data_IF_536050288541
#
_entry.id   IF_536050288541
#
_cell.length_a   1.000
_cell.length_b   1.000
_cell.length_c   1.000
_cell.angle_alpha   90.00
_cell.angle_beta   90.00
_cell.angle_gamma   90.00
#
_symmetry.space_group_name_H-M   'P 1'
#
loop_
_entity.id
_entity.type
_entity.pdbx_description
1 polymer ?
#
# COMPACT_ATOMS: atom_id res chain seq x y z
N UNK A 1 -11.53 -3.47 12.72
CA UNK A 1 -11.05 -2.64 12.09
C UNK A 1 -11.67 -1.38 11.26
N UNK A 2 -11.37 -0.31 11.08
CA UNK A 2 -12.21 0.57 10.39
C UNK A 2 -11.56 1.14 8.84
N UNK A 3 -11.55 0.66 7.49
CA UNK A 3 -11.28 1.20 6.88
C UNK A 3 -12.19 1.49 5.34
N UNK A 4 -12.28 3.19 4.64
CA UNK A 4 -13.26 3.09 4.15
C UNK A 4 -13.02 2.60 2.59
N UNK A 5 -11.55 1.91 2.18
CA UNK A 5 -11.16 1.28 1.36
C UNK A 5 -10.94 -0.04 1.35
N UNK A 6 -12.31 -0.99 0.87
CA UNK A 6 -11.83 -2.96 2.11
C UNK A 6 -12.16 -3.28 0.31
N UNK A 7 -11.20 -4.82 -0.04
CA UNK A 7 -11.66 -5.28 -0.76
C UNK A 7 -13.00 -5.72 -1.21
N UNK A 8 -13.26 -5.47 -2.90
CA UNK A 8 -12.75 -5.28 -3.74
C UNK A 8 -12.97 -3.34 -4.49
N UNK A 9 -13.37 -2.45 -3.33
CA UNK A 9 -13.04 -1.56 -3.35
C UNK A 9 -11.52 -0.44 -2.89
N UNK A 10 -10.66 0.72 -3.59
CA UNK A 10 -10.07 1.32 -3.30
C UNK A 10 -8.90 0.59 -3.74
N UNK A 11 -7.97 1.35 -3.53
CA UNK A 11 -6.24 1.83 -3.82
C UNK A 11 -5.42 0.47 -3.28
N UNK A 12 -4.13 1.02 -3.11
CA UNK A 12 -3.25 0.28 -2.64
C UNK A 12 -3.06 -0.11 -1.34
N UNK A 13 -3.98 0.17 -0.38
CA UNK A 13 -4.06 -0.07 0.76
C UNK A 13 -5.24 -0.71 1.06
N UNK A 14 -6.26 -1.30 0.50
CA UNK A 14 -7.32 -1.75 0.44
C UNK A 14 -7.10 -3.48 0.09
N UNK A 15 -6.24 -4.02 -0.62
CA UNK A 15 -5.37 -5.22 -0.86
C UNK A 15 -4.95 -5.73 0.89
N UNK A 16 -4.28 -4.65 1.44
CA UNK A 16 -3.17 -4.84 2.53
C UNK A 16 -3.90 -5.05 3.72
N UNK A 17 -4.80 -4.01 3.76
CA UNK A 17 -6.28 -3.83 5.00
C UNK A 17 -7.16 -5.52 4.96
N UNK A 18 -7.22 -6.03 3.71
CA UNK A 18 -7.47 -7.05 3.34
C UNK A 18 -6.74 -8.67 3.85
N UNK A 19 -5.73 -8.41 3.91
CA UNK A 19 -4.76 -9.29 3.57
C UNK A 19 -4.73 -9.51 5.73
N UNK A 20 -4.45 -8.30 5.67
CA UNK A 20 -4.49 -8.09 7.58
C UNK A 20 -5.55 -8.96 8.07
N UNK A 21 -6.98 -8.44 7.58
CA UNK A 21 -7.60 -8.97 8.47
C UNK A 21 -8.09 -10.26 7.99
N UNK A 22 -7.93 -11.35 6.98
CA UNK A 22 -7.79 -12.23 6.64
C UNK A 22 -6.55 -13.49 7.35
N UNK A 23 -5.67 -12.88 7.59
CA UNK A 23 -4.45 -12.75 8.84
C UNK A 23 -4.85 -13.28 10.18
N UNK A 24 -5.29 -12.08 10.62
CA UNK A 24 -5.69 -11.71 12.08
C UNK A 24 -6.87 -13.37 12.33
N UNK A 25 -7.56 -13.28 11.29
CA UNK A 25 -8.97 -14.56 11.22
C UNK A 25 -8.04 -15.65 11.13
N UNK A 26 -7.33 -15.83 10.63
CA UNK A 26 -6.62 -16.75 10.38
C UNK A 26 -5.50 -17.62 11.47
N UNK A 27 -4.98 -16.42 12.20
CA UNK A 27 -4.70 -16.82 13.82
C UNK A 27 -5.89 -16.50 15.09
N UNK A 28 -6.48 -17.10 14.72
CA UNK A 28 -7.88 -17.38 15.92
C UNK A 28 -8.37 -16.12 16.82
N UNK A 29 -8.06 -14.97 15.69
CA UNK A 29 -8.47 -13.69 16.33
C UNK A 29 -10.36 -13.79 15.03
N UNK A 30 -11.46 -12.29 16.02
CA UNK A 30 -12.55 -12.56 15.74
C UNK A 30 -12.10 -11.05 15.28
N UNK A 31 -12.52 -11.02 13.91
CA UNK A 31 -12.23 -9.45 13.13
C UNK A 31 -13.55 -8.95 12.63
N UNK A 32 -14.29 -7.84 13.07
CA UNK A 32 -14.88 -7.02 12.62
C UNK A 32 -14.27 -6.17 11.63
N UNK A 33 -14.80 -5.46 10.14
CA UNK A 33 -14.72 -4.61 9.14
C UNK A 33 -15.23 -3.91 8.72
N UNK A 34 -15.30 -3.06 9.02
CA UNK A 34 -16.38 -1.59 8.97
C UNK A 34 -15.67 -1.04 7.51
N UNK A 35 -16.18 -1.05 6.64
CA UNK A 35 -16.24 -0.70 5.41
C UNK A 35 -17.14 0.44 4.39
N UNK A 36 -16.96 1.08 3.57
CA UNK A 36 -18.22 1.34 2.44
C UNK A 36 -19.24 0.65 1.71
N UNK A 37 -20.46 0.44 1.53
CA UNK A 37 -21.21 -0.07 0.60
C UNK A 37 -20.90 0.23 -0.72
N UNK A 38 -21.18 -0.26 -1.74
CA UNK A 38 -20.92 0.18 -3.38
C UNK A 38 -22.04 -1.26 -4.15
N UNK A 39 -22.86 -0.79 -4.82
CA UNK A 39 -23.26 -1.38 -5.65
C UNK A 39 -22.69 -2.37 -6.07
N UNK A 40 -23.34 -3.82 -6.12
CA UNK A 40 -23.68 -5.03 -6.19
C UNK A 40 -22.62 -6.00 -5.46
N UNK A 41 -22.26 -5.01 -4.13
CA UNK A 41 -21.64 -6.13 -3.20
C UNK A 41 -22.55 -6.13 -1.86
N UNK A 42 -22.41 -7.33 -1.22
CA UNK A 42 -23.29 -7.38 0.11
C UNK A 42 -23.31 -6.59 1.01
N UNK A 43 -24.18 -6.10 1.87
CA UNK A 43 -23.99 -5.22 2.87
C UNK A 43 -23.46 -5.93 3.97
N UNK A 44 -23.38 -7.28 4.15
CA UNK A 44 -22.68 -7.86 5.11
C UNK A 44 -22.08 -9.52 4.81
N UNK A 45 -20.94 -9.86 5.18
CA UNK A 45 -20.32 -10.77 5.06
C UNK A 45 -19.72 -11.56 5.62
N UNK A 46 -19.65 -13.02 6.08
CA UNK A 46 -19.19 -13.56 6.64
C UNK A 46 -17.87 -14.90 6.76
N UNK A 47 -16.51 -14.75 6.86
CA UNK A 47 -16.02 -15.97 6.62
C UNK A 47 -14.88 -16.08 7.71
N UNK A 48 -15.59 -17.27 8.14
CA UNK A 48 -15.08 -17.73 9.40
C UNK A 48 -14.81 -16.72 10.74
N UNK A 49 -14.14 -16.29 10.89
CA UNK A 49 -14.13 -15.40 12.20
C UNK A 49 -13.72 -13.93 11.64
N UNK A 50 -13.94 -13.46 10.39
CA UNK A 50 -14.06 -12.34 9.71
C UNK A 50 -15.30 -11.88 9.34
N UNK A 51 -15.63 -10.90 9.98
CA UNK A 51 -17.49 -10.10 9.33
C UNK A 51 -16.66 -8.86 9.24
N UNK A 52 -17.62 -9.01 7.56
CA UNK A 52 -17.06 -7.80 6.93
C UNK A 52 -18.56 -6.95 6.58
N UNK A 53 -18.87 -5.67 6.95
CA UNK A 53 -19.82 -4.84 7.53
C UNK A 53 -19.44 -3.31 6.64
N UNK A 54 -20.61 -3.59 4.98
CA UNK A 54 -20.54 -2.50 4.41
C UNK A 54 -21.24 -1.32 4.43
N UNK A 55 -21.42 -0.41 5.27
CA UNK A 55 -22.29 0.82 5.64
C UNK A 55 -22.39 1.76 4.66
N UNK A 56 -23.64 2.36 4.47
CA UNK A 56 -24.35 3.39 4.04
C UNK A 56 -23.38 4.55 3.54
N UNK A 57 -22.97 4.93 2.12
CA UNK A 57 -22.02 5.91 2.02
C UNK A 57 -22.29 6.31 0.19
N UNK A 58 -21.75 7.64 0.35
CA UNK A 58 -22.21 8.15 -1.23
C UNK A 58 -20.79 7.60 -2.02
N UNK A 59 -20.52 6.43 -2.47
CA UNK A 59 -19.48 5.94 -2.93
C UNK A 59 -19.99 5.73 -4.51
N UNK A 60 -19.35 6.58 -5.61
CA UNK A 60 -19.19 6.65 -7.52
C UNK A 60 -18.10 5.94 -7.73
N UNK A 61 -16.77 5.40 -7.08
CA UNK A 61 -16.12 4.41 -8.18
C UNK A 61 -15.50 3.52 -7.46
N UNK A 62 -15.21 2.27 -7.91
CA UNK A 62 -14.42 1.39 -7.27
C UNK A 62 -13.15 1.69 -6.70
N UNK A 63 -12.54 2.08 -7.67
CA UNK A 63 -10.84 2.78 -7.29
C UNK A 63 -10.88 4.04 -6.84
N UNK A 64 -11.51 4.51 -6.69
CA UNK A 64 -10.99 6.16 -5.93
C UNK A 64 -12.67 6.53 -5.21
N UNK A 65 -12.18 7.00 -3.96
CA UNK A 65 -13.41 7.74 -3.29
C UNK A 65 -12.62 9.23 -3.42
N UNK A 66 -13.40 10.26 -3.26
CA UNK A 66 -13.60 11.72 -2.99
C UNK A 66 -13.93 12.10 -1.83
N UNK A 67 -13.01 13.57 -1.24
CA UNK A 67 -13.14 13.53 -0.34
C UNK A 67 -14.40 14.01 0.81
N UNK A 68 -15.65 14.32 -0.56
CA UNK A 68 -16.97 14.09 0.06
C UNK A 68 -17.64 13.00 0.39
N UNK A 69 -17.09 11.88 -0.53
CA UNK A 69 -17.16 10.19 -0.14
C UNK A 69 -17.12 9.95 0.90
N UNK A 70 -15.89 10.16 1.37
CA UNK A 70 -15.04 9.79 2.38
C UNK A 70 -15.36 10.55 3.78
N UNK A 71 -16.11 11.74 3.89
CA UNK A 71 -17.04 12.46 4.72
C UNK A 71 -18.26 11.67 4.73
N UNK A 72 -18.70 11.38 3.92
CA UNK A 72 -20.22 10.75 4.11
C UNK A 72 -19.83 9.25 4.95
N UNK A 73 -18.97 8.61 4.82
CA UNK A 73 -18.64 7.12 5.49
C UNK A 73 -19.09 7.32 6.87
N UNK A 74 -18.34 8.34 7.84
CA UNK A 74 -18.28 8.88 8.73
C UNK A 74 -19.54 8.48 9.79
N UNK A 75 -20.59 9.04 9.73
CA UNK A 75 -21.54 8.79 10.24
C UNK A 75 -22.51 7.30 10.55
N UNK A 76 -22.40 6.64 9.19
CA UNK A 76 -22.50 5.58 9.33
C UNK A 76 -21.47 4.54 9.84
N UNK A 77 -20.43 4.86 9.89
CA UNK A 77 -19.71 3.80 10.12
C UNK A 77 -19.20 4.14 11.75
N UNK A 78 -19.82 5.67 12.20
CA UNK A 78 -19.75 5.66 14.10
C UNK A 78 -20.85 4.75 14.66
N UNK A 79 -21.68 4.95 13.51
CA UNK A 79 -23.13 4.51 14.34
C UNK A 79 -23.06 2.90 13.82
N UNK A 80 -22.74 2.24 12.87
CA UNK A 80 -22.50 0.50 12.85
C UNK A 80 -21.04 0.21 14.11
N UNK A 81 -20.40 1.01 14.19
CA UNK A 81 -18.86 0.37 14.93
C UNK A 81 -19.69 0.54 16.77
N UNK A 82 -20.70 1.41 16.95
CA UNK A 82 -21.10 1.92 18.30
C UNK A 82 -21.92 0.68 18.35
N UNK A 83 -23.06 -0.17 17.61
CA UNK A 83 -23.48 -1.02 18.00
C UNK A 83 -23.22 -2.09 17.92
N UNK A 84 -21.84 -2.36 16.84
CA UNK A 84 -21.10 -3.56 16.98
C UNK A 84 -20.22 -3.54 18.37
N UNK A 85 -20.12 -2.09 19.00
CA UNK A 85 -19.41 -2.17 20.50
C UNK A 85 -19.99 -2.45 21.60
N UNK A 86 -21.60 -2.53 21.57
CA UNK A 86 -22.34 -2.69 22.37
C UNK A 86 -22.85 -4.25 22.24
N UNK A 87 -22.42 -4.95 21.16
CA UNK A 87 -22.78 -6.10 20.87
C UNK A 87 -21.48 -7.32 21.02
N UNK A 88 -20.72 -6.73 21.05
CA UNK A 88 -19.96 -7.66 20.78
C UNK A 88 -18.27 -7.01 22.05
N UNK A 89 -17.43 -8.09 22.75
CA UNK A 89 -16.45 -7.42 23.55
C UNK A 89 -15.10 -7.08 22.55
N UNK A 90 -14.69 -5.98 22.28
CA UNK A 90 -13.16 -5.81 21.71
C UNK A 90 -12.28 -5.37 22.76
N UNK A 91 -10.91 -5.78 22.01
CA UNK A 91 -9.88 -5.39 22.59
C UNK A 91 -9.32 -4.42 22.27
N UNK A 92 -9.79 -3.86 20.92
CA UNK A 92 -8.83 -2.60 20.01
C UNK A 92 -9.66 -2.36 18.96
N UNK A 93 -9.37 -0.96 18.65
CA UNK A 93 -10.00 -0.60 17.49
C UNK A 93 -8.69 -0.03 16.56
N UNK A 94 -8.30 -0.86 15.07
CA UNK A 94 -7.63 -0.48 13.87
C UNK A 94 -8.23 0.29 13.32
N UNK A 95 -8.10 1.74 12.95
CA UNK A 95 -8.16 2.26 11.68
C UNK A 95 -6.97 2.73 10.86
N UNK A 96 -7.31 1.96 9.36
CA UNK A 96 -6.58 2.54 8.53
C UNK A 96 -7.05 3.82 7.45
N UNK A 97 -5.80 4.45 7.66
CA UNK A 97 -5.95 6.22 7.36
C UNK A 97 -5.99 6.87 8.65
N UNK A 98 -5.67 8.07 8.97
CA UNK A 98 -5.78 9.22 10.15
C UNK A 98 -7.38 9.87 9.63
N UNK A 99 -7.75 10.15 8.88
CA UNK A 99 -8.94 10.18 8.29
C UNK A 99 -9.20 9.91 6.67
N UNK A 100 -10.83 9.46 7.01
CA UNK A 100 -11.95 9.57 7.53
C UNK A 100 -11.63 8.74 9.06
N UNK A 101 -10.98 7.41 9.07
CA UNK A 101 -11.85 6.36 9.53
C UNK A 101 -11.07 6.67 11.25
N UNK A 102 -9.75 7.57 11.61
CA UNK A 102 -8.88 7.80 12.72
C UNK A 102 -9.86 8.48 13.29
N UNK A 103 -10.87 9.31 12.79
CA UNK A 103 -11.88 10.30 13.62
C UNK A 103 -13.24 9.15 14.45
N UNK A 104 -13.24 8.01 13.58
CA UNK A 104 -14.44 7.13 14.33
C UNK A 104 -13.50 6.21 15.76
N UNK A 105 -12.08 6.03 15.00
CA UNK A 105 -11.58 5.14 15.76
C UNK A 105 -11.03 6.01 17.42
N UNK A 106 -11.32 7.42 17.25
CA UNK A 106 -11.14 8.60 18.63
C UNK A 106 -11.98 8.65 18.55
N UNK A 107 -13.28 8.65 18.27
CA UNK A 107 -14.67 8.40 18.84
C UNK A 107 -14.82 6.88 19.69
N UNK A 108 -14.47 6.13 19.40
CA UNK A 108 -14.55 4.67 19.85
C UNK A 108 -13.52 4.87 21.19
N UNK A 109 -12.90 5.35 21.14
CA UNK A 109 -11.44 5.42 22.13
C UNK A 109 -12.27 6.05 23.66
N UNK A 110 -12.57 7.06 23.17
CA UNK A 110 -13.25 8.20 24.04
C UNK A 110 -14.28 7.36 24.76
N UNK A 111 -15.54 7.25 23.63
CA UNK A 111 -17.01 6.73 24.64
C UNK A 111 -17.18 5.20 24.30
N UNK A 112 -15.82 4.43 24.00
CA UNK A 112 -16.47 3.07 24.53
C UNK A 112 -15.00 2.00 25.51
N UNK A 113 -14.06 3.56 25.67
CA UNK A 113 -12.79 2.96 26.21
C UNK A 113 -11.83 1.78 25.82
N UNK A 114 -12.02 1.87 23.66
CA UNK A 114 -11.13 1.27 23.54
C UNK A 114 -9.84 1.80 22.71
N UNK A 115 -9.01 1.03 22.68
CA UNK A 115 -7.33 1.41 22.29
C UNK A 115 -7.29 1.35 21.35
N UNK A 116 -6.54 2.06 20.61
CA UNK A 116 -6.91 2.64 18.85
C UNK A 116 -5.42 2.62 18.30
N UNK A 117 -5.85 1.73 17.12
CA UNK A 117 -4.43 1.57 16.21
C UNK A 117 -4.48 2.41 15.34
N UNK A 118 -3.54 3.21 14.40
CA UNK A 118 -3.72 3.62 13.05
C UNK A 118 -2.55 3.20 12.16
N UNK A 119 -3.19 2.29 11.01
CA UNK A 119 -1.79 2.57 10.23
C UNK A 119 -2.03 3.53 9.24
N UNK A 120 -0.76 4.43 8.92
CA UNK A 120 -1.23 5.51 7.34
C UNK A 120 -0.38 4.73 6.41
N UNK A 121 -1.02 5.62 5.18
CA UNK A 121 -1.10 4.62 4.08
C UNK A 121 -0.42 5.33 2.88
N UNK A 122 0.32 7.05 2.95
CA UNK A 122 0.68 7.64 2.26
C UNK A 122 -0.06 9.47 2.14
N UNK A 123 -1.02 8.90 1.49
CA UNK A 123 -2.20 10.22 1.00
C UNK A 123 -2.81 10.79 2.10
N UNK A 124 -2.91 10.03 3.29
CA UNK A 124 -3.08 10.85 4.73
C UNK A 124 -2.44 11.41 5.33
N UNK A 125 -0.44 11.36 5.40
CA UNK A 125 0.20 12.07 5.93
C UNK A 125 0.82 13.30 4.70
N UNK A 126 0.45 14.47 5.88
CA UNK A 126 1.13 15.79 4.67
C UNK A 126 2.68 15.82 4.36
N UNK A 127 2.37 16.75 3.43
CA UNK A 127 4.07 16.34 2.35
C UNK A 127 3.69 14.97 1.61
N UNK A 128 2.92 14.17 1.49
CA UNK A 128 3.02 13.29 0.53
C UNK A 128 2.69 12.95 -0.55
N UNK A 129 1.21 14.19 -0.83
CA UNK A 129 0.67 14.01 -1.86
C UNK A 129 0.93 16.01 -2.33
N UNK A 130 1.58 16.23 -2.04
CA UNK A 130 1.35 18.15 -1.88
C UNK A 130 0.23 18.79 -3.05
N UNK A 131 0.32 18.35 -4.02
CA UNK A 131 -0.54 18.79 -5.56
C UNK A 131 -1.51 18.10 -5.15
N UNK A 132 -2.11 17.56 -4.52
CA UNK A 132 -3.68 16.90 -4.21
C UNK A 132 -4.32 17.19 -3.04
N UNK A 133 -3.59 17.16 -2.17
CA UNK A 133 -3.92 17.28 -0.60
C UNK A 133 -3.52 18.32 0.22
N UNK A 134 -2.82 19.10 -0.36
CA UNK A 134 -2.05 20.51 0.19
C UNK A 134 -2.99 21.24 1.09
N UNK A 135 -4.25 21.68 0.58
CA UNK A 135 -5.50 22.60 0.95
C UNK A 135 -5.94 21.85 1.90
N UNK A 136 -6.79 20.89 2.23
CA UNK A 136 -7.33 19.81 2.90
C UNK A 136 -6.53 19.35 3.76
N UNK A 137 -5.31 19.22 3.94
CA UNK A 137 -4.11 19.02 4.77
C UNK A 137 -4.10 20.33 6.09
N UNK A 138 -3.93 21.20 5.37
CA UNK A 138 -3.65 22.57 6.02
C UNK A 138 -4.59 23.10 6.91
N UNK A 139 -6.16 23.18 6.17
CA UNK A 139 -7.01 23.12 6.93
C UNK A 139 -7.76 21.87 8.55
N UNK A 140 -6.68 21.16 7.97
CA UNK A 140 -7.43 19.80 8.85
C UNK A 140 -6.16 19.69 9.74
N UNK A 141 -5.16 20.46 9.67
CA UNK A 141 -4.48 19.97 10.10
C UNK A 141 -4.28 20.30 11.77
N UNK A 142 -5.09 20.98 12.62
CA UNK A 142 -5.68 20.79 13.63
C UNK A 142 -5.98 19.50 13.90
N UNK A 143 -7.13 18.89 12.96
CA UNK A 143 -7.72 17.63 13.51
C UNK A 143 -6.77 16.47 13.69
N UNK A 144 -6.36 16.32 12.05
CA UNK A 144 -5.20 15.58 11.76
C UNK A 144 -4.54 15.03 13.12
N UNK A 145 -3.43 16.45 13.86
CA UNK A 145 -2.71 16.40 14.25
C UNK A 145 -3.35 15.66 16.04
N UNK A 146 -4.51 16.31 16.45
CA UNK A 146 -5.11 15.59 17.21
C UNK A 146 -5.07 13.85 17.33
N UNK A 147 -5.99 13.75 16.01
CA UNK A 147 -6.36 12.33 16.03
C UNK A 147 -4.80 11.60 16.27
N UNK A 148 -3.48 12.13 15.74
CA UNK A 148 -2.26 11.01 15.58
C UNK A 148 -2.33 11.16 17.10
N UNK A 149 -2.29 12.57 17.59
CA UNK A 149 -1.47 12.29 19.06
C UNK A 149 -2.37 11.59 20.31
N UNK A 150 -3.67 11.51 19.64
CA UNK A 150 -4.97 10.82 20.51
C UNK A 150 -4.44 9.26 20.42
N UNK A 151 -4.18 8.55 19.21
CA UNK A 151 -3.98 6.93 18.97
C UNK A 151 -3.04 6.07 20.26
N UNK A 152 -3.29 5.18 20.43
CA UNK A 152 -2.25 4.77 21.47
C UNK A 152 -0.95 4.21 20.66
N UNK A 153 -1.51 4.00 19.13
CA UNK A 153 -0.23 3.77 18.61
C UNK A 153 -0.31 4.51 16.72
N UNK A 154 0.74 4.47 16.13
CA UNK A 154 0.47 4.29 14.92
C UNK A 154 1.95 3.79 14.17
N UNK A 155 1.14 3.11 12.83
CA UNK A 155 1.82 2.25 12.43
C UNK A 155 2.48 2.87 11.18
N UNK A 156 3.28 2.90 10.48
CA UNK A 156 3.84 3.32 9.07
C UNK A 156 4.58 2.00 8.58
N UNK A 157 3.98 1.67 7.38
CA UNK A 157 4.44 0.53 6.62
C UNK A 157 6.70 1.29 5.89
N UNK A 158 6.57 2.13 5.95
CA UNK A 158 7.93 2.61 5.70
C UNK A 158 8.80 3.95 6.27
N UNK A 159 10.23 3.65 6.56
CA UNK A 159 10.75 4.75 7.28
C UNK A 159 10.48 6.57 6.69
N UNK A 160 10.13 6.38 5.69
CA UNK A 160 10.15 7.27 4.71
C UNK A 160 8.90 8.19 5.16
N UNK A 161 7.61 7.23 5.29
CA UNK A 161 6.51 7.96 5.34
C UNK A 161 5.89 7.96 6.95
N UNK A 162 6.59 7.80 7.94
CA UNK A 162 6.96 7.97 9.47
C UNK A 162 7.82 9.25 9.63
N UNK A 163 9.09 9.27 9.03
CA UNK A 163 9.84 10.51 9.17
C UNK A 163 8.78 11.66 8.26
N UNK A 164 8.01 11.89 7.50
CA UNK A 164 7.25 12.43 6.80
C UNK A 164 5.68 12.67 7.93
N UNK A 165 5.63 11.83 8.68
CA UNK A 165 4.79 12.35 9.60
C UNK A 165 5.17 13.11 10.89
N UNK A 166 6.43 12.64 11.24
CA UNK A 166 7.14 12.96 12.29
C UNK A 166 7.48 14.39 12.12
N UNK A 167 7.82 14.73 11.25
CA UNK A 167 8.32 16.26 10.81
C UNK A 167 6.78 16.49 10.88
N UNK A 168 5.88 16.00 10.74
CA UNK A 168 4.33 17.07 10.57
C UNK A 168 3.84 17.08 11.98
N UNK A 169 3.93 16.24 13.13
CA UNK A 169 3.78 16.02 14.15
C UNK A 169 4.73 14.82 15.19
N UNK A 170 4.99 15.35 15.71
CA UNK A 170 6.21 14.44 16.71
C UNK A 170 5.17 13.11 17.83
N UNK A 171 5.76 12.25 17.24
CA UNK A 171 4.95 11.29 17.56
C UNK A 171 5.71 9.87 18.17
N UNK A 172 5.43 8.69 18.60
CA UNK A 172 6.12 7.62 18.10
C UNK A 172 5.40 6.90 16.92
N UNK A 173 6.38 6.03 16.14
CA UNK A 173 5.56 5.64 14.88
C UNK A 173 6.18 4.03 14.63
N UNK A 174 5.53 3.44 15.12
CA UNK A 174 6.16 1.71 14.60
C UNK A 174 6.20 1.62 13.35
N UNK A 175 7.52 0.89 13.04
CA UNK A 175 7.80 0.83 11.88
C UNK A 175 7.45 -1.06 11.53
N UNK A 176 5.87 -1.10 10.80
CA UNK A 176 5.49 -2.57 10.35
C UNK A 176 5.38 -2.36 8.88
N UNK A 177 6.28 -3.24 7.62
CA UNK A 177 5.89 -3.41 6.82
C UNK A 177 4.74 -3.80 6.14
N UNK A 178 4.28 -4.03 4.72
CA UNK A 178 2.93 -4.30 4.56
C UNK A 178 3.32 -5.70 4.24
N UNK A 179 2.44 -6.76 4.90
CA UNK A 179 2.72 -8.39 4.62
C UNK A 179 2.56 -8.73 3.18
N UNK A 180 3.49 -9.49 2.66
CA UNK A 180 3.33 -10.54 1.25
C UNK A 180 2.81 -11.57 0.99
N UNK A 181 2.14 -12.24 0.32
CA UNK A 181 1.82 -13.73 -0.28
C UNK A 181 1.84 -13.82 -1.65
N UNK A 182 3.31 -14.37 -1.98
CA UNK A 182 3.55 -14.47 -3.16
C UNK A 182 2.76 -15.70 -3.60
N UNK A 183 2.34 -15.38 -5.13
CA UNK A 183 1.81 -16.17 -5.70
C UNK A 183 2.44 -17.90 -5.94
N UNK A 184 1.89 -18.61 -6.40
CA UNK A 184 2.58 -19.72 -6.57
C UNK A 184 3.51 -19.48 -7.52
N UNK A 185 5.00 -20.21 -7.45
CA UNK A 185 5.70 -20.24 -8.31
C UNK A 185 5.09 -21.09 -9.72
N UNK A 186 5.63 -20.28 -11.04
CA UNK A 186 5.40 -20.47 -12.11
C UNK A 186 6.90 -20.98 -12.91
N UNK A 187 6.60 -22.09 -13.44
CA UNK A 187 8.14 -22.58 -13.88
C UNK A 187 7.75 -22.36 -15.40
N UNK A 188 7.63 -21.18 -15.93
CA UNK A 188 7.85 -20.75 -16.96
C UNK A 188 9.15 -20.18 -17.65
N UNK A 189 9.79 -19.94 -18.67
CA UNK A 189 10.76 -19.42 -19.49
C UNK A 189 11.08 -18.19 -19.46
N UNK A 190 11.94 -17.52 -18.78
CA UNK A 190 11.87 -16.16 -18.84
C UNK A 190 12.75 -15.92 -20.61
N UNK A 191 11.90 -14.32 -20.81
CA UNK A 191 11.91 -13.85 -21.93
C UNK A 191 12.66 -13.17 -21.71
N UNK A 192 13.50 -12.04 -22.89
CA UNK A 192 14.19 -11.20 -22.81
C UNK A 192 13.14 -9.77 -22.62
N UNK A 193 12.53 -9.56 -21.65
CA UNK A 193 11.64 -8.62 -21.45
C UNK A 193 11.88 -7.61 -20.65
N UNK A 194 11.49 -6.44 -20.76
CA UNK A 194 11.09 -5.20 -19.83
C UNK A 194 10.02 -4.91 -19.34
N UNK A 195 9.48 -5.18 -18.25
CA UNK A 195 7.87 -4.95 -17.91
C UNK A 195 7.73 -3.72 -17.07
N UNK A 196 7.19 -2.89 -16.98
CA UNK A 196 6.15 -1.66 -16.09
C UNK A 196 4.55 -2.57 -15.78
N UNK A 197 4.63 -1.94 -14.53
CA UNK A 197 3.52 -3.15 -13.97
C UNK A 197 2.95 -1.71 -13.05
N UNK A 198 2.05 -0.71 -13.29
CA UNK A 198 1.34 0.38 -12.29
C UNK A 198 0.65 1.07 -13.33
N UNK A 199 0.07 2.06 -12.30
CA UNK A 199 -1.19 2.65 -12.56
C UNK A 199 -0.74 4.06 -13.65
N UNK A 200 -1.07 4.67 -14.72
CA UNK A 200 -0.03 5.11 -15.48
C UNK A 200 -0.70 7.30 -15.04
N UNK A 201 0.13 7.29 -14.02
CA UNK A 201 0.47 8.89 -13.39
C UNK A 201 1.38 9.57 -13.81
N UNK A 202 1.50 10.29 -13.79
CA UNK A 202 3.13 11.52 -14.21
C UNK A 202 3.96 10.73 -13.17
N UNK A 203 3.52 10.75 -12.10
CA UNK A 203 4.32 10.50 -10.69
C UNK A 203 5.32 8.87 -11.04
N UNK A 204 4.45 8.36 -11.62
CA UNK A 204 4.96 6.82 -12.16
C UNK A 204 6.09 6.67 -13.17
N UNK A 205 6.67 8.01 -13.06
CA UNK A 205 7.69 8.10 -14.31
C UNK A 205 7.96 7.09 -15.35
N UNK A 206 6.55 6.89 -15.86
CA UNK A 206 6.82 6.06 -17.10
C UNK A 206 7.33 6.62 -18.24
N UNK A 207 7.64 7.78 -18.63
CA UNK A 207 7.85 8.94 -19.56
C UNK A 207 9.58 8.33 -19.51
N UNK A 208 9.69 8.48 -18.27
CA UNK A 208 11.26 8.72 -18.28
C UNK A 208 11.96 7.54 -18.55
N UNK A 209 10.95 6.40 -18.45
CA UNK A 209 11.99 5.10 -19.26
C UNK A 209 11.64 5.04 -20.72
N UNK A 210 10.42 5.11 -21.38
CA UNK A 210 10.61 5.57 -22.47
C UNK A 210 11.08 6.52 -23.42
N UNK A 211 11.48 7.92 -22.60
CA UNK A 211 13.07 8.74 -22.87
C UNK A 211 13.87 7.59 -22.68
N UNK A 212 14.14 6.92 -21.74
CA UNK A 212 15.79 5.84 -21.80
C UNK A 212 16.09 4.90 -22.26
N UNK A 213 14.44 4.11 -23.08
CA UNK A 213 14.61 3.37 -23.97
C UNK A 213 15.26 4.20 -25.62
N UNK A 214 14.91 5.22 -25.36
CA UNK A 214 15.36 5.73 -26.75
C UNK A 214 17.13 5.19 -27.11
N UNK A 215 17.08 5.17 -28.29
CA UNK A 215 18.48 4.33 -28.63
C UNK A 215 19.72 3.33 -27.90
N UNK A 216 18.81 3.07 -27.42
CA UNK A 216 19.25 1.51 -26.67
C UNK A 216 18.73 0.39 -27.86
N UNK A 217 19.71 -0.42 -28.12
CA UNK A 217 19.36 -1.78 -28.74
C UNK A 217 18.46 -2.49 -28.12
N UNK A 218 17.43 -2.65 -28.66
CA UNK A 218 16.20 -3.49 -28.40
C UNK A 218 15.68 -4.52 -29.24
N UNK A 219 16.60 -4.77 -30.00
CA UNK A 219 16.88 -6.47 -30.63
C UNK A 219 16.49 -7.83 -30.01
N UNK A 220 15.56 -8.14 -29.70
CA UNK A 220 14.95 -9.32 -29.24
C UNK A 220 14.63 -9.22 -27.69
N UNK A 221 14.07 -7.94 -27.61
CA UNK A 221 14.09 -7.52 -26.04
C UNK A 221 12.32 -6.86 -26.39
N UNK A 222 11.17 -7.86 -25.68
CA UNK A 222 10.07 -6.90 -25.40
C UNK A 222 9.68 -6.37 -24.69
N UNK A 223 9.46 -4.79 -24.57
CA UNK A 223 8.78 -4.12 -23.69
C UNK A 223 7.46 -3.50 -23.20
N UNK A 224 6.98 -4.14 -22.60
CA UNK A 224 5.59 -4.76 -22.22
C UNK A 224 5.14 -3.18 -20.69
N UNK A 225 4.38 -2.52 -20.81
CA UNK A 225 3.37 -1.36 -20.39
C UNK A 225 2.13 -1.84 -19.94
N UNK A 226 2.09 -2.86 -18.85
CA UNK A 226 0.83 -2.86 -18.05
C UNK A 226 0.22 -1.68 -17.17
N UNK A 227 -0.66 -1.72 -17.21
CA UNK A 227 -1.21 -0.69 -16.43
C UNK A 227 -2.51 0.42 -17.57
N UNK A 228 -3.01 1.21 -16.56
CA UNK A 228 -4.24 2.05 -17.23
C UNK A 228 -4.04 3.56 -16.33
N UNK A 229 -4.30 4.41 -17.11
CA UNK A 229 -4.10 5.36 -16.35
C UNK A 229 -4.60 6.94 -17.41
N UNK A 230 -4.23 8.20 -16.82
CA UNK A 230 -4.53 9.43 -17.54
C UNK A 230 -3.30 9.67 -18.49
N UNK A 231 -2.32 9.29 -18.29
CA UNK A 231 -1.06 8.85 -19.16
C UNK A 231 -0.72 8.10 -20.37
N UNK A 232 -2.25 7.18 -20.75
CA UNK A 232 -1.95 6.22 -21.45
C UNK A 232 -1.96 6.83 -23.00
N UNK A 233 -2.62 7.87 -23.18
CA UNK A 233 -2.42 8.28 -24.87
C UNK A 233 -0.96 9.42 -24.57
N UNK A 234 -0.56 9.67 -24.02
CA UNK A 234 0.86 10.71 -24.00
C UNK A 234 1.41 9.83 -24.06
N UNK A 235 1.73 8.53 -23.50
CA UNK A 235 2.54 7.82 -23.44
C UNK A 235 2.87 6.89 -24.48
N UNK A 236 1.64 7.33 -25.46
CA UNK A 236 1.54 6.26 -26.86
C UNK A 236 1.82 6.81 -27.67
N UNK A 237 1.66 7.87 -27.66
CA UNK A 237 2.26 9.20 -28.83
C UNK A 237 3.94 9.25 -28.48
N UNK A 238 4.12 9.22 -27.36
CA UNK A 238 5.51 9.46 -26.95
C UNK A 238 6.60 8.00 -27.42
N UNK A 239 5.84 6.80 -27.61
CA UNK A 239 6.44 5.67 -28.27
C UNK A 239 6.71 5.49 -29.21
N UNK A 240 5.24 5.69 -29.90
CA UNK A 240 5.37 6.08 -31.33
C UNK A 240 6.48 7.67 -32.16
N UNK A 241 6.39 8.44 -31.05
CA UNK A 241 7.47 9.20 -31.93
C UNK A 241 8.76 8.94 -31.57
N UNK A 242 9.37 7.90 -30.62
CA UNK A 242 10.50 8.06 -30.44
C UNK A 242 10.71 6.47 -30.86
N UNK A 243 9.54 5.61 -32.10
CA UNK A 243 9.74 4.95 -32.63
C UNK A 243 10.26 3.44 -31.70
N UNK A 244 9.90 3.56 -30.94
CA UNK A 244 9.85 2.32 -29.39
C UNK A 244 8.65 1.15 -29.72
N UNK A 245 9.42 -0.14 -30.09
CA UNK A 245 8.67 -1.66 -30.05
C UNK A 245 7.83 -1.98 -28.37
N UNK A 246 6.59 -0.84 -28.02
CA UNK A 246 6.09 -0.81 -26.50
C UNK A 246 4.97 -1.47 -26.51
N UNK A 247 5.06 -2.47 -26.05
CA UNK A 247 3.21 -3.27 -26.19
C UNK A 247 2.77 -2.65 -24.98
N UNK A 248 1.78 -1.88 -24.92
CA UNK A 248 0.40 -1.44 -24.36
C UNK A 248 -0.04 -2.18 -23.74
N UNK A 249 -0.35 -2.93 -22.92
CA UNK A 249 -1.09 -4.35 -22.31
C UNK A 249 -2.38 -3.62 -21.52
N UNK A 250 -2.75 -2.35 -21.05
CA UNK A 250 -3.69 -1.53 -20.77
C UNK A 250 -4.22 -2.54 -19.43
N UNK A 251 -5.18 -2.45 -18.45
CA UNK A 251 -5.27 -2.92 -17.49
C UNK A 251 -5.17 -4.58 -17.52
N UNK A 252 -4.18 -5.05 -16.70
CA UNK A 252 -3.73 -6.05 -16.30
C UNK A 252 -4.41 -6.90 -15.01
N UNK A 253 -4.52 -8.26 -14.82
CA UNK A 253 -4.57 -8.42 -13.29
C UNK A 253 -4.74 -10.16 -13.16
N UNK A 254 -4.08 -10.75 -11.61
CA UNK A 254 -4.56 -11.67 -11.40
C UNK A 254 -3.75 -12.71 -12.13
N UNK A 255 -4.01 -13.99 -13.14
CA UNK A 255 -2.81 -14.58 -13.60
C UNK A 255 -2.52 -14.10 -14.19
N UNK A 256 -3.12 -13.41 -15.44
CA UNK A 256 -2.66 -12.83 -16.49
C UNK A 256 -1.18 -11.65 -15.87
N UNK A 257 -1.16 -11.21 -14.90
CA UNK A 257 0.39 -9.95 -14.54
C UNK A 257 1.14 -10.89 -13.91
N UNK A 258 0.82 -12.26 -13.21
CA UNK A 258 1.79 -12.81 -12.25
C UNK A 258 2.28 -13.78 -13.75
N UNK A 259 1.61 -14.10 -14.86
CA UNK A 259 2.69 -14.14 -16.12
C UNK A 259 3.63 -13.52 -16.42
N UNK A 260 2.86 -12.35 -16.63
CA UNK A 260 4.08 -11.16 -17.09
C UNK A 260 5.08 -10.86 -16.33
N UNK A 261 4.91 -11.24 -14.63
CA UNK A 261 6.02 -11.01 -14.06
C UNK A 261 6.76 -12.17 -13.95
N UNK A 262 6.38 -13.32 -14.24
CA UNK A 262 7.42 -14.49 -14.23
C UNK A 262 7.92 -14.52 -15.27
N UNK A 263 7.36 -14.73 -16.34
CA UNK A 263 8.20 -14.55 -17.96
C UNK A 263 9.22 -13.22 -18.45
N UNK A 264 9.00 -12.24 -17.12
CA UNK A 264 10.16 -10.94 -17.65
C UNK A 264 11.02 -11.01 -17.05
N UNK A 265 12.22 -10.70 -17.63
CA UNK A 265 13.46 -10.57 -17.19
C UNK A 265 14.05 -9.35 -16.09
N UNK A 266 13.78 -8.37 -16.82
CA UNK A 266 13.75 -6.81 -15.71
C UNK A 266 12.14 -6.31 -15.56
N UNK A 267 12.29 -6.15 -14.36
CA UNK A 267 11.03 -5.17 -13.67
C UNK A 267 11.55 -3.37 -13.70
N UNK A 268 10.75 -2.46 -14.28
CA UNK A 268 11.37 -1.12 -13.74
C UNK A 268 10.32 -0.41 -13.62
N UNK A 269 10.12 0.35 -12.27
CA UNK A 269 9.54 0.88 -11.97
C UNK A 269 10.19 2.81 -11.07
N UNK A 270 10.02 3.19 -12.43
CA UNK A 270 10.90 4.42 -12.20
C UNK A 270 9.76 5.74 -11.28
N UNK A 271 9.34 5.67 -10.53
CA UNK A 271 8.33 6.09 -9.83
C UNK A 271 8.76 7.44 -9.22
N UNK A 272 8.67 8.67 -9.69
CA UNK A 272 8.97 10.02 -8.67
C UNK A 272 8.78 9.80 -7.01
N UNK A 273 7.80 9.20 -6.71
CA UNK A 273 7.23 8.90 -5.54
C UNK A 273 6.52 7.81 -5.04
N UNK A 274 6.75 7.14 -4.34
CA UNK A 274 5.98 5.87 -3.65
C UNK A 274 6.10 5.44 -2.73
N UNK A 275 5.29 5.11 -1.51
CA UNK A 275 5.61 4.69 0.15
C UNK A 275 6.14 3.13 0.48
N UNK A 276 5.58 2.65 -0.31
CA UNK A 276 5.61 1.11 -0.18
C UNK A 276 4.72 0.49 -1.67
N UNK A 277 5.32 0.50 -2.68
CA UNK A 277 5.07 -0.54 -3.60
C UNK A 277 5.06 -1.73 -3.94
N UNK A 278 3.53 -2.19 -3.76
CA UNK A 278 3.50 -3.71 -3.81
C UNK A 278 3.70 -4.33 -5.05
N UNK A 279 3.70 -3.81 -6.29
CA UNK A 279 4.29 -4.07 -7.39
C UNK A 279 5.72 -4.37 -7.73
N UNK A 280 6.85 -4.04 -6.49
CA UNK A 280 8.04 -4.25 -6.36
C UNK A 280 7.98 -5.67 -5.99
N UNK A 281 7.25 -5.71 -4.71
CA UNK A 281 7.18 -7.19 -4.06
C UNK A 281 6.27 -8.35 -5.22
N UNK A 282 5.96 -7.92 -6.10
CA UNK A 282 5.02 -9.00 -7.32
C UNK A 282 6.73 -9.39 -8.06
N UNK A 283 7.20 -8.31 -8.46
CA UNK A 283 8.16 -8.31 -9.46
C UNK A 283 9.36 -8.95 -8.90
N UNK A 284 9.76 -8.78 -7.61
CA UNK A 284 11.06 -9.33 -6.19
C UNK A 284 10.19 -11.05 -6.48
N UNK A 285 9.12 -11.09 -5.83
CA UNK A 285 8.32 -13.12 -5.73
C UNK A 285 8.98 -13.53 -7.14
N UNK A 286 8.55 -12.86 -8.12
CA UNK A 286 8.73 -13.76 -9.37
C UNK A 286 10.51 -13.49 -9.81
N UNK A 287 11.51 -13.18 -9.12
CA UNK A 287 12.69 -12.89 -8.93
C UNK A 287 13.01 -12.19 -11.00
N UNK A 288 12.24 -11.53 -10.96
CA UNK A 288 13.11 -10.10 -11.76
C UNK A 288 14.24 -9.62 -11.45
N UNK A 289 14.76 -8.72 -12.45
CA UNK A 289 16.01 -8.15 -11.91
C UNK A 289 15.21 -6.83 -11.69
N UNK A 290 15.36 -6.17 -10.65
CA UNK A 290 14.56 -4.79 -10.29
C UNK A 290 15.32 -3.35 -10.80
N UNK A 291 15.19 -2.42 -11.19
CA UNK A 291 15.20 -1.14 -11.74
C UNK A 291 14.33 -0.45 -11.12
N UNK A 292 14.64 0.78 -9.83
CA UNK A 292 13.80 1.35 -9.59
C UNK A 292 14.43 2.84 -8.62
N UNK A 293 13.98 3.76 -8.52
CA UNK A 293 14.03 5.10 -8.18
C UNK A 293 14.32 5.12 -6.62
N UNK A 294 15.70 5.49 -6.36
CA UNK A 294 16.18 6.33 -4.61
C UNK A 294 15.27 6.95 -4.44
N UNK A 295 14.14 6.72 -4.04
CA UNK A 295 13.53 7.91 -3.48
C UNK A 295 12.45 7.40 -2.48
N UNK A 296 11.81 7.69 -1.69
CA UNK A 296 10.54 7.34 -1.10
C UNK A 296 10.52 5.98 -0.25
N UNK A 297 9.72 5.02 0.27
CA UNK A 297 9.42 3.86 0.41
C UNK A 297 10.60 2.95 -0.78
N UNK A 298 11.07 3.13 -1.54
CA UNK A 298 11.29 2.27 -2.89
C UNK A 298 12.92 1.76 -2.25
N UNK A 299 13.64 2.41 -2.02
CA UNK A 299 14.96 1.57 -1.31
C UNK A 299 14.38 0.54 0.10
N UNK A 300 13.79 0.92 0.61
CA UNK A 300 13.63 -0.09 1.69
C UNK A 300 12.85 -1.30 1.18
N UNK A 301 12.25 -1.07 0.50
CA UNK A 301 11.43 -2.66 -0.31
C UNK A 301 12.73 -3.24 -1.04
N UNK A 302 13.58 -2.57 -1.57
CA UNK A 302 14.03 -3.67 -2.81
C UNK A 302 15.75 -3.71 -1.87
N UNK A 303 15.69 -2.79 -1.03
CA UNK A 303 17.51 -2.53 -0.17
C UNK A 303 18.34 -2.71 -1.44
N UNK A 304 19.42 -4.14 -2.10
CA UNK A 304 20.26 -4.02 -2.18
C UNK A 304 20.33 -5.26 -3.19
N UNK A 305 18.75 -5.69 -3.64
CA UNK A 305 17.98 -6.78 -4.11
C UNK A 305 17.97 -5.82 -6.17
N UNK A 306 17.92 -5.01 -5.78
CA UNK A 306 18.11 -4.67 -7.52
C UNK A 306 19.05 -3.07 -7.65
N UNK A 307 18.67 -2.68 -9.08
CA UNK A 307 19.37 -1.24 -9.06
C UNK A 307 18.86 0.00 -9.20
N UNK A 308 18.64 0.87 -8.24
CA UNK A 308 18.43 2.14 -7.44
C UNK A 308 19.17 3.22 -8.62
N UNK A 309 18.35 4.42 -8.84
CA UNK A 309 18.69 5.53 -9.82
C UNK A 309 18.06 6.50 -9.36
N UNK A 310 18.85 7.86 -9.19
CA UNK A 310 17.75 9.10 -8.98
C UNK A 310 16.65 9.15 -9.89
N UNK A 311 15.43 9.54 -9.49
CA UNK A 311 14.31 9.94 -9.73
C UNK A 311 14.13 10.92 -10.36
N UNK A 312 13.52 10.29 -12.20
CA UNK A 312 13.17 10.63 -13.02
C UNK A 312 14.85 11.59 -14.11
N UNK A 313 15.53 10.91 -13.36
CA UNK A 313 17.10 10.72 -14.29
C UNK A 313 16.93 9.45 -15.51
N UNK A 314 17.01 9.89 -16.68
CA UNK A 314 16.57 9.48 -17.90
C UNK A 314 18.07 8.50 -18.02
N UNK A 315 19.20 9.15 -17.91
CA UNK A 315 20.50 8.61 -18.10
C UNK A 315 20.87 7.45 -16.99
N UNK A 316 20.53 7.68 -15.92
CA UNK A 316 20.61 6.80 -14.73
C UNK A 316 20.14 5.26 -15.37
N UNK A 317 18.67 5.76 -15.46
CA UNK A 317 17.35 4.40 -15.83
C UNK A 317 18.07 4.06 -17.37
N UNK A 318 18.64 4.26 -18.17
CA UNK A 318 19.09 3.94 -19.29
C UNK A 318 20.37 3.20 -19.44
N UNK A 319 21.33 3.94 -18.13
CA UNK A 319 22.80 2.88 -17.65
C UNK A 319 22.56 1.72 -17.19
N UNK A 320 21.13 1.38 -16.16
CA UNK A 320 20.67 0.31 -15.41
C UNK A 320 19.79 -0.42 -16.16
N UNK A 321 19.12 -0.24 -17.31
CA UNK A 321 18.40 -0.91 -17.88
C UNK A 321 19.50 -1.31 -18.90
N UNK A 322 20.48 -0.57 -19.35
CA UNK A 322 21.20 -1.39 -20.53
C UNK A 322 21.87 -2.61 -19.82
N UNK A 323 22.60 -2.27 -18.43
CA UNK A 323 23.71 -3.03 -17.74
C UNK A 323 23.18 -4.18 -17.42
N UNK A 324 21.22 -4.13 -17.22
CA UNK A 324 21.18 -5.51 -17.14
C UNK A 324 20.14 -6.57 -18.71
N UNK A 325 20.33 -5.57 -19.86
CA UNK A 325 20.05 -6.44 -20.94
C UNK A 325 21.55 -6.90 -21.50
N UNK A 326 22.51 -6.46 -20.99
CA UNK A 326 23.70 -6.79 -21.61
C UNK A 326 24.27 -7.97 -20.39
N UNK A 327 24.40 -7.84 -19.00
CA UNK A 327 24.79 -8.77 -18.13
C UNK A 327 23.60 -9.63 -17.80
N UNK A 328 23.73 -11.27 -17.98
CA UNK A 328 22.74 -12.33 -17.63
C UNK A 328 22.97 -12.74 -16.71
N UNK A 329 24.33 -12.30 -15.83
CA UNK A 329 24.79 -13.22 -14.47
C UNK A 329 23.90 -12.28 -13.70
N UNK A 330 24.61 -10.86 -14.08
CA UNK A 330 24.18 -9.59 -12.87
C UNK A 330 22.46 -10.44 -12.59
N UNK A 331 21.59 -9.93 -13.76
CA UNK A 331 20.09 -10.48 -13.86
C UNK A 331 19.56 -11.30 -12.67
N UNK A 332 20.25 -12.76 -13.43
CA UNK A 332 20.32 -13.99 -12.50
C UNK A 332 20.61 -13.56 -11.24
N UNK A 333 21.46 -12.98 -11.04
CA UNK A 333 21.33 -12.94 -9.03
C UNK A 333 20.78 -11.92 -8.69
N UNK A 334 20.87 -10.65 -8.79
CA UNK A 334 19.73 -9.72 -8.68
C UNK A 334 18.63 -10.38 -8.37
N UNK A 335 17.55 -11.03 -9.55
CA UNK A 335 16.43 -11.85 -9.61
C UNK A 335 16.38 -13.26 -8.31
N UNK A 336 17.56 -13.52 -8.13
CA UNK A 336 18.04 -14.13 -6.77
C UNK A 336 17.94 -13.76 -5.63
N UNK A 337 18.55 -12.66 -5.04
CA UNK A 337 18.55 -11.82 -3.94
C UNK A 337 17.34 -11.07 -3.94
N UNK A 338 16.46 -10.68 -5.04
CA UNK A 338 15.06 -9.97 -5.01
C UNK A 338 14.23 -11.37 -4.54
N UNK A 339 14.45 -12.31 -4.58
CA UNK A 339 13.05 -13.77 -3.96
C UNK A 339 13.47 -14.24 -2.79
N UNK A 340 14.99 -13.69 -2.74
CA UNK A 340 15.36 -14.19 -1.19
C UNK A 340 14.71 -13.54 0.03
N UNK A 341 14.64 -11.98 -0.57
CA UNK A 341 14.12 -10.91 0.14
C UNK A 341 12.68 -11.02 0.58
N UNK A 342 11.91 -11.46 -0.37
CA UNK A 342 10.63 -11.16 0.13
C UNK A 342 10.17 -12.15 1.31
N UNK A 343 11.23 -12.91 1.86
CA UNK A 343 10.91 -13.58 3.08
C UNK A 343 11.07 -12.73 4.37
N UNK A 344 11.52 -11.25 4.37
CA UNK A 344 11.41 -9.97 5.20
C UNK A 344 9.54 -9.58 5.22
N UNK A 345 9.19 -9.59 4.22
CA UNK A 345 7.64 -9.37 4.45
C UNK A 345 6.67 -10.69 4.39
N UNK A 346 7.37 -11.66 4.52
CA UNK A 346 6.16 -12.90 4.77
C UNK A 346 5.45 -12.60 5.85
N UNK A 347 4.03 -12.89 5.89
CA UNK A 347 2.88 -12.64 6.73
C UNK A 347 3.13 -13.22 8.35
N UNK A 348 3.96 -14.12 8.44
CA UNK A 348 4.32 -14.66 9.54
C UNK A 348 4.99 -13.50 10.46
N UNK A 349 5.95 -13.10 9.96
CA UNK A 349 6.83 -11.96 10.51
C UNK A 349 5.54 -10.73 10.92
N UNK A 350 5.16 -10.39 9.40
CA UNK A 350 4.56 -9.04 9.61
C UNK A 350 3.65 -9.23 10.95
N UNK A 351 2.94 -10.13 10.65
CA UNK A 351 0.93 -10.56 11.84
C UNK A 351 1.74 -10.64 13.54
N UNK A 352 3.16 -11.46 13.58
CA UNK A 352 3.62 -11.72 14.83
C UNK A 352 4.33 -10.18 15.68
N UNK A 353 4.31 -9.25 14.49
CA UNK A 353 4.79 -7.30 15.14
C UNK A 353 3.44 -6.61 15.15
N UNK A 354 2.60 -6.97 14.29
CA UNK A 354 1.11 -6.62 14.48
C UNK A 354 0.66 -7.07 16.23
N UNK A 355 0.36 -8.02 15.85
CA UNK A 355 -0.36 -9.02 17.46
C UNK A 355 0.85 -8.45 18.82
N UNK A 356 2.37 -8.47 18.50
CA UNK A 356 2.82 -8.06 19.72
C UNK A 356 2.67 -6.23 19.93
N UNK A 357 2.50 -5.73 18.67
CA UNK A 357 1.83 -4.18 19.64
C UNK A 357 0.56 -4.20 20.15
N UNK A 358 -0.69 -5.02 19.87
CA UNK A 358 -1.83 -4.38 20.09
C UNK A 358 -2.01 -5.59 21.16
N UNK A 359 -1.18 -6.47 21.93
CA UNK A 359 -0.65 -6.86 23.39
C UNK A 359 -0.19 -5.89 23.86
N UNK A 360 0.92 -5.24 23.71
CA UNK A 360 1.42 -4.08 24.19
C UNK A 360 -0.05 -3.31 24.43
N UNK A 361 -0.21 -2.49 23.44
CA UNK A 361 -1.79 -1.78 23.66
C UNK A 361 -2.48 -2.10 24.90
N UNK A 362 -3.29 -3.25 24.55
CA UNK A 362 -4.28 -3.64 25.44
C UNK A 362 -3.78 -4.03 26.78
N UNK A 363 -3.03 -4.11 27.02
CA UNK A 363 -2.29 -4.47 28.58
C UNK A 363 -2.03 -3.43 28.95
N UNK A 364 -1.79 -2.17 28.52
CA UNK A 364 -1.35 -0.89 28.93
C UNK A 364 -3.01 -0.35 29.12
N UNK A 365 -3.59 -0.02 28.32
CA UNK A 365 -5.29 0.10 28.41
C UNK A 365 -6.04 -0.35 29.99
N UNK A 366 -5.62 -1.80 30.03
CA UNK A 366 -6.22 -2.71 31.36
C UNK A 366 -5.60 -2.36 32.70
N UNK A 367 -4.22 -1.93 32.58
CA UNK A 367 -3.51 -1.48 33.94
C UNK A 367 -3.59 0.12 34.11
N UNK A 368 -4.44 0.75 33.23
CA UNK A 368 -4.76 2.08 33.16
C UNK A 368 -6.00 2.47 33.72
N UNK A 369 -6.94 1.42 33.28
CA UNK A 369 -8.13 1.50 34.15
C UNK A 369 -8.44 1.15 35.34
N UNK A 370 -7.26 -0.25 35.79
CA UNK A 370 -7.04 -0.89 37.48
C UNK A 370 -6.91 0.42 38.32
N UNK A 371 -5.47 1.28 37.75
CA UNK A 371 -4.71 2.56 38.19
C UNK A 371 -6.20 3.27 38.81
N UNK A 372 -6.85 3.61 37.78
CA UNK A 372 -7.46 4.82 38.19
C UNK A 372 -8.57 4.32 38.79
N UNK A 373 -9.35 3.30 38.99
CA UNK A 373 -10.31 2.47 40.10
C UNK A 373 -9.66 2.71 41.68
N UNK A 374 -8.17 2.35 41.56
CA UNK A 374 -7.83 2.33 43.06
C UNK A 374 -7.74 3.95 43.40
N UNK A 375 -7.21 4.74 42.28
CA UNK A 375 -7.34 6.45 43.25
C UNK A 375 -8.70 6.93 43.49
N UNK A 376 -9.85 6.60 42.74
CA UNK A 376 -11.15 6.70 42.91
C UNK A 376 -11.93 6.40 44.34
N UNK A 377 -11.28 5.17 44.82
CA UNK A 377 -11.43 4.93 46.13
C UNK A 377 -10.65 5.54 47.29
#
# INVERSE_FOLDING_TARGET
MLNYEYPPLGGGASPITGALAQNLAAADHDVDVVTMEFRGLPAFEVHERLRIYRVPALRRSQVRAMTAEMLSYLPSALMQSLRLARRYHYDLVHAHFVIPTGIVAALLRHWCQLPSVITIHGSDVPGYNPDRFNRSHRLLAPVWRGLVRDADAIISPSAYLRDLLIASCKVPVELIPYGFTPPPPRDLPRRQRILVASRLFPRKGVQFLLDALDGLPLDGWEVVVAGDGPMLPELRAQAQRLALPVHFAGFVKGAALEELYATSAIFVFPSLRDNFPVVLLEAMSAGCAIVTSNTSGMPEVVGDAGLLVPPGDVAAIRAAVRRLMEDGELRTRLGGQARERIACFAWDGILARHLALYERITQRARLAVLQGRHASR
#
